data_IF_928890300328
#
_entry.id   IF_928890300328
#
_cell.length_a   1.000
_cell.length_b   1.000
_cell.length_c   1.000
_cell.angle_alpha   90.00
_cell.angle_beta   90.00
_cell.angle_gamma   90.00
#
_symmetry.space_group_name_H-M   'P 1'
#
loop_
_entity.id
_entity.type
_entity.pdbx_description
1 polymer ?
#
# COMPACT_ATOMS: atom_id res chain seq x y z
N UNK A 1 26.68 -22.27 11.51
CA UNK A 1 26.52 -20.62 10.71
C UNK A 1 25.12 -20.17 11.35
N UNK A 2 25.29 -18.38 11.72
CA UNK A 2 23.92 -17.52 11.79
C UNK A 2 23.53 -17.42 10.87
N UNK A 3 22.56 -18.12 10.50
CA UNK A 3 21.43 -17.26 9.70
C UNK A 3 20.63 -15.90 9.65
N UNK A 4 21.37 -15.50 9.56
CA UNK A 4 21.24 -13.77 9.42
C UNK A 4 20.31 -13.70 7.94
N UNK A 5 19.69 -12.58 8.25
CA UNK A 5 18.85 -11.78 7.35
C UNK A 5 19.66 -10.98 6.56
N UNK A 6 19.59 -11.27 5.14
CA UNK A 6 20.74 -10.98 4.19
C UNK A 6 20.21 -9.33 3.63
N UNK A 7 18.93 -9.00 4.02
CA UNK A 7 18.63 -7.64 3.93
C UNK A 7 18.82 -6.40 5.03
N UNK A 8 19.19 -6.80 6.31
CA UNK A 8 18.77 -6.13 7.69
C UNK A 8 20.73 -6.60 8.32
N UNK A 9 21.25 -7.70 7.92
CA UNK A 9 22.50 -8.06 8.55
C UNK A 9 22.47 -8.45 10.19
N UNK A 10 21.43 -7.80 10.66
CA UNK A 10 20.96 -8.23 12.52
C UNK A 10 20.00 -9.00 13.00
N UNK A 11 19.08 -9.77 12.11
CA UNK A 11 18.26 -10.44 12.17
C UNK A 11 18.21 -11.93 12.12
N UNK A 12 18.13 -12.72 12.54
CA UNK A 12 17.47 -14.12 12.22
C UNK A 12 16.47 -14.38 11.11
N UNK A 13 17.17 -14.59 10.09
CA UNK A 13 16.41 -15.27 8.89
C UNK A 13 15.66 -16.50 9.44
N UNK A 14 14.73 -16.40 9.20
CA UNK A 14 12.86 -17.73 9.46
C UNK A 14 12.41 -17.83 8.52
N UNK A 15 12.02 -16.91 7.35
CA UNK A 15 10.99 -16.88 6.58
C UNK A 15 11.66 -17.29 5.05
N UNK A 16 11.27 -17.88 4.35
CA UNK A 16 11.44 -18.52 2.75
C UNK A 16 10.72 -17.20 1.75
N UNK A 17 11.56 -16.64 1.37
CA UNK A 17 11.64 -15.63 0.74
C UNK A 17 11.36 -16.03 -1.03
N UNK A 18 9.96 -16.02 -1.75
CA UNK A 18 10.48 -16.57 -2.74
C UNK A 18 10.79 -15.54 -4.14
N UNK A 19 10.57 -13.74 -3.37
CA UNK A 19 11.48 -12.82 -4.44
C UNK A 19 12.87 -12.65 -4.20
N UNK A 20 13.36 -13.19 -3.43
CA UNK A 20 14.99 -13.36 -2.96
C UNK A 20 15.49 -14.61 -3.00
N UNK A 21 14.92 -15.38 -2.90
CA UNK A 21 15.30 -17.09 -3.24
C UNK A 21 16.09 -16.95 -2.45
N UNK A 22 15.95 -16.88 -0.79
CA UNK A 22 16.61 -17.46 0.00
C UNK A 22 15.58 -16.92 1.29
N UNK A 23 15.95 -17.19 2.25
CA UNK A 23 15.69 -16.79 4.10
C UNK A 23 15.88 -15.71 4.44
N UNK A 24 14.64 -14.81 4.88
CA UNK A 24 14.59 -13.42 5.44
C UNK A 24 14.12 -13.60 6.94
N UNK A 25 14.22 -12.18 7.45
CA UNK A 25 13.47 -12.22 9.00
C UNK A 25 11.96 -11.51 8.75
N UNK A 26 11.18 -11.87 9.63
CA UNK A 26 9.98 -11.52 9.18
C UNK A 26 9.61 -10.04 9.26
N UNK A 27 10.66 -9.26 9.71
CA UNK A 27 10.72 -7.85 9.95
C UNK A 27 10.85 -7.37 8.56
N UNK A 28 12.10 -7.57 7.62
CA UNK A 28 11.98 -7.03 6.44
C UNK A 28 10.80 -7.71 5.40
N UNK A 29 10.96 -9.07 5.84
CA UNK A 29 9.47 -9.76 4.98
C UNK A 29 8.18 -8.60 4.64
N UNK A 30 7.86 -7.75 6.48
CA UNK A 30 6.56 -7.49 6.11
C UNK A 30 6.96 -6.02 5.95
N UNK A 31 8.24 -5.27 5.80
CA UNK A 31 8.21 -3.76 5.72
C UNK A 31 8.84 -3.53 4.13
N UNK A 32 9.49 -4.77 3.70
CA UNK A 32 10.08 -4.59 2.29
C UNK A 32 9.27 -5.51 1.45
N UNK A 33 7.97 -5.85 1.19
CA UNK A 33 7.26 -6.47 0.31
C UNK A 33 6.63 -5.19 -0.39
N UNK A 34 6.35 -5.96 -1.69
CA UNK A 34 5.94 -4.90 -2.93
C UNK A 34 6.64 -3.72 -2.78
N UNK A 35 7.49 -3.56 -2.16
CA UNK A 35 7.80 -2.17 -2.27
C UNK A 35 9.22 -2.19 -2.63
N UNK A 36 10.38 -3.18 -1.72
CA UNK A 36 11.55 -3.55 -2.34
C UNK A 36 11.83 -4.68 -2.57
N UNK A 37 10.54 -5.50 -2.15
CA UNK A 37 11.26 -6.95 -2.84
C UNK A 37 10.05 -7.21 -4.05
N UNK A 38 10.48 -7.54 -5.00
CA UNK A 38 9.51 -7.89 -5.73
C UNK A 38 8.42 -9.14 -5.27
N UNK A 39 7.44 -9.13 -4.54
CA UNK A 39 7.12 -10.57 -4.17
C UNK A 39 6.00 -10.59 -5.34
N UNK A 40 6.08 -12.38 -5.58
CA UNK A 40 5.33 -12.80 -6.07
C UNK A 40 3.99 -12.96 -5.68
N UNK A 41 2.76 -13.49 -6.66
CA UNK A 41 1.31 -13.48 -6.05
C UNK A 41 0.99 -15.05 -5.06
N UNK A 42 1.69 -15.89 -5.68
CA UNK A 42 2.21 -16.88 -4.25
C UNK A 42 2.65 -17.08 -3.23
N UNK A 43 3.43 -15.82 -2.75
CA UNK A 43 3.73 -15.81 -1.77
C UNK A 43 3.24 -15.80 -0.62
N UNK A 44 3.59 -17.18 0.13
CA UNK A 44 2.48 -17.41 1.06
C UNK A 44 2.37 -16.39 2.35
N UNK A 45 3.39 -15.72 2.60
CA UNK A 45 3.43 -14.60 4.01
C UNK A 45 2.61 -13.71 2.92
N UNK A 46 2.81 -13.08 2.23
CA UNK A 46 2.14 -12.17 1.47
C UNK A 46 0.68 -12.33 1.46
N UNK A 47 0.15 -13.57 1.03
CA UNK A 47 -1.46 -14.09 1.25
C UNK A 47 -1.90 -13.89 2.46
N UNK A 48 -1.33 -14.80 3.54
CA UNK A 48 -1.23 -14.82 5.10
C UNK A 48 -1.74 -12.96 5.62
N UNK A 49 -1.12 -12.26 5.00
CA UNK A 49 -0.90 -11.04 5.82
C UNK A 49 -2.63 -10.33 4.65
N UNK A 50 -2.55 -10.47 3.22
CA UNK A 50 -3.92 -9.87 3.11
C UNK A 50 -5.05 -10.96 4.05
N UNK A 51 -5.21 -11.93 4.25
CA UNK A 51 -6.36 -12.59 4.94
C UNK A 51 -6.16 -11.96 6.33
N UNK A 52 -5.10 -11.53 7.15
CA UNK A 52 -5.38 -11.07 8.40
C UNK A 52 -4.54 -9.70 8.38
N UNK A 53 -5.22 -8.97 7.29
CA UNK A 53 -4.82 -7.28 7.90
C UNK A 53 -4.32 -6.68 9.36
N UNK A 54 -3.32 -5.92 9.50
CA UNK A 54 -3.14 -5.13 10.72
C UNK A 54 -4.65 -4.54 10.92
N UNK A 55 -4.29 -4.07 12.63
CA UNK A 55 -5.77 -3.42 12.95
C UNK A 55 -5.69 -2.46 12.59
N UNK A 56 -4.85 -1.55 12.04
CA UNK A 56 -4.67 -0.25 11.64
C UNK A 56 -5.50 -0.09 10.24
N UNK A 57 -5.54 -1.09 9.86
CA UNK A 57 -5.69 -1.37 8.28
C UNK A 57 -6.98 -1.68 8.33
N UNK A 58 -7.66 -2.42 8.85
CA UNK A 58 -8.96 -3.10 9.30
C UNK A 58 -9.52 -1.76 9.78
N UNK A 59 -9.26 -0.86 10.82
CA UNK A 59 -9.96 0.47 11.19
C UNK A 59 -10.38 1.27 9.83
N UNK A 60 -9.54 1.45 9.05
CA UNK A 60 -9.32 1.94 8.19
C UNK A 60 -10.42 2.08 7.12
N UNK A 61 -10.59 0.29 6.64
CA UNK A 61 -11.52 -0.24 6.08
C UNK A 61 -12.80 -0.11 6.87
N UNK A 62 -12.82 -0.26 7.92
CA UNK A 62 -14.02 -0.21 8.92
C UNK A 62 -14.68 1.31 8.56
N UNK A 63 -13.65 2.40 8.65
CA UNK A 63 -14.02 3.85 8.05
C UNK A 63 -14.46 4.18 6.96
N UNK A 64 -13.46 3.52 6.06
CA UNK A 64 -14.16 3.91 4.65
C UNK A 64 -15.26 3.26 4.35
N UNK A 65 -15.86 2.08 5.02
CA UNK A 65 -16.78 1.31 4.72
C UNK A 65 -18.10 2.42 5.03
N UNK A 66 -18.10 2.38 6.49
CA UNK A 66 -19.06 3.62 7.29
C UNK A 66 -19.40 4.75 6.06
N UNK A 67 -18.37 5.36 6.09
CA UNK A 67 -18.48 6.23 4.83
C UNK A 67 -19.48 5.96 3.52
N UNK A 68 -18.99 5.02 3.13
CA UNK A 68 -19.20 4.77 1.22
C UNK A 68 -20.90 3.99 1.65
N UNK A 69 -20.57 3.26 2.55
CA UNK A 69 -22.58 2.60 2.53
C UNK A 69 -23.40 3.21 2.00
N UNK A 70 -23.73 4.62 3.37
CA UNK A 70 -25.05 4.79 2.96
C UNK A 70 -25.07 5.60 1.82
N UNK A 71 -24.41 5.57 0.86
CA UNK A 71 -24.22 6.19 -0.33
C UNK A 71 -24.55 5.09 -1.85
N UNK A 72 -24.21 4.25 -1.72
CA UNK A 72 -24.22 2.83 -2.22
C UNK A 72 -25.36 1.90 -1.83
N UNK A 73 -25.75 2.17 -1.01
CA UNK A 73 -27.01 0.77 -0.17
C UNK A 73 -28.48 1.37 -1.21
N UNK A 74 -28.97 2.57 -1.46
CA UNK A 74 -29.99 2.61 -1.94
C UNK A 74 -30.10 2.63 -3.40
N UNK A 75 -28.52 2.25 -4.16
CA UNK A 75 -28.81 1.94 -5.75
C UNK A 75 -29.77 0.88 -6.01
N UNK A 76 -29.80 1.01 -6.93
CA UNK A 76 -30.98 -0.09 -7.43
C UNK A 76 -29.58 -0.85 -8.41
N UNK A 77 -29.80 -2.31 -8.84
CA UNK A 77 -28.63 -2.91 -9.46
C UNK A 77 -28.46 -2.45 -10.84
N UNK A 78 -29.45 -2.20 -11.63
CA UNK A 78 -28.69 -1.32 -12.96
C UNK A 78 -27.76 -0.06 -12.43
N UNK A 79 -28.07 0.94 -11.25
CA UNK A 79 -27.31 1.94 -11.08
C UNK A 79 -25.83 1.51 -10.42
N UNK A 80 -26.27 0.14 -9.88
CA UNK A 80 -24.58 -0.39 -9.08
C UNK A 80 -23.38 -0.62 -10.12
N UNK A 81 -24.18 -1.46 -11.53
CA UNK A 81 -24.07 -1.73 -12.70
C UNK A 81 -22.69 -0.36 -13.23
N UNK A 82 -23.53 0.78 -13.86
CA UNK A 82 -23.35 1.90 -13.89
C UNK A 82 -22.30 2.72 -13.28
N UNK A 83 -22.03 2.53 -11.77
CA UNK A 83 -21.10 2.72 -11.15
C UNK A 83 -19.79 1.72 -11.00
N UNK A 84 -19.90 0.56 -11.35
CA UNK A 84 -18.83 -0.08 -11.20
C UNK A 84 -18.36 -0.08 -12.80
N UNK A 85 -19.08 0.24 -13.71
CA UNK A 85 -18.55 0.47 -14.70
C UNK A 85 -17.85 1.34 -14.97
N UNK A 86 -18.41 2.93 -14.20
CA UNK A 86 -17.53 4.06 -14.29
C UNK A 86 -16.43 4.24 -13.59
N UNK A 87 -16.44 3.49 -12.54
CA UNK A 87 -15.48 3.17 -11.59
C UNK A 87 -14.24 2.15 -12.24
N UNK A 88 -14.68 1.65 -13.08
CA UNK A 88 -13.17 0.84 -13.57
C UNK A 88 -12.94 1.38 -14.74
N UNK A 89 -13.50 2.40 -15.23
CA UNK A 89 -12.77 3.64 -16.47
C UNK A 89 -12.01 4.35 -15.43
N UNK A 90 -12.47 4.87 -14.48
CA UNK A 90 -11.32 6.20 -13.70
C UNK A 90 -10.20 5.53 -12.91
N UNK A 91 -10.36 4.12 -12.49
CA UNK A 91 -9.31 2.89 -12.33
C UNK A 91 -8.38 3.42 -13.54
N UNK A 92 -8.94 2.52 -14.56
CA UNK A 92 -8.31 2.60 -15.68
C UNK A 92 -7.09 3.83 -16.17
N UNK A 93 -7.89 4.79 -15.97
CA UNK A 93 -7.24 6.05 -16.82
C UNK A 93 -6.31 6.91 -15.33
N UNK A 94 -6.62 6.64 -14.07
CA UNK A 94 -5.83 7.04 -13.18
C UNK A 94 -4.64 6.36 -13.45
N UNK A 95 -4.59 5.17 -13.56
CA UNK A 95 -3.24 4.26 -13.76
C UNK A 95 -3.13 4.88 -15.10
N UNK A 96 -3.17 5.35 -16.03
CA UNK A 96 -2.37 5.75 -16.95
C UNK A 96 -1.67 7.32 -16.89
N UNK A 97 -2.72 8.24 -16.39
CA UNK A 97 -2.56 9.83 -16.03
C UNK A 97 -1.69 10.19 -15.12
N UNK A 98 -1.40 9.00 -14.03
CA UNK A 98 -0.54 9.40 -12.83
C UNK A 98 0.67 8.83 -13.35
N UNK A 99 1.49 9.41 -13.81
CA UNK A 99 3.38 8.72 -13.59
C UNK A 99 3.80 8.55 -12.51
N UNK A 100 4.21 7.28 -12.23
CA UNK A 100 4.44 6.74 -10.52
C UNK A 100 5.38 7.97 -9.99
N UNK A 101 4.58 7.78 -8.87
CA UNK A 101 5.38 8.89 -8.16
C UNK A 101 6.73 8.81 -7.72
N UNK A 102 7.57 9.52 -7.92
CA UNK A 102 9.10 9.42 -8.06
C UNK A 102 9.50 10.11 -6.45
N UNK A 103 10.99 9.87 -6.22
CA UNK A 103 11.42 10.88 -4.98
C UNK A 103 11.52 12.46 -5.06
N UNK A 104 11.48 12.89 -6.79
CA UNK A 104 11.66 14.51 -7.23
C UNK A 104 10.50 15.04 -6.66
N UNK A 105 9.13 14.19 -7.24
CA UNK A 105 7.84 14.45 -7.07
C UNK A 105 7.58 15.11 -5.13
N UNK A 106 8.02 14.10 -4.73
CA UNK A 106 7.72 13.97 -3.06
C UNK A 106 8.94 15.09 -2.57
N UNK A 107 9.85 15.48 -3.07
CA UNK A 107 11.08 16.11 -2.50
C UNK A 107 10.24 17.31 -2.96
N UNK A 108 9.76 17.97 -4.01
CA UNK A 108 9.05 19.48 -4.30
C UNK A 108 8.28 19.52 -3.84
N UNK A 109 6.94 18.51 -3.40
CA UNK A 109 5.76 18.69 -2.56
C UNK A 109 5.96 19.38 -1.06
N UNK A 110 6.93 18.12 -0.69
CA UNK A 110 7.65 18.47 0.69
C UNK A 110 8.44 19.92 1.00
N UNK A 111 9.10 20.32 -0.40
CA UNK A 111 9.51 22.02 0.39
C UNK A 111 8.49 22.97 -0.39
N UNK A 112 7.57 22.96 -1.01
CA UNK A 112 6.56 23.22 -0.94
C UNK A 112 5.33 23.47 0.17
N UNK A 113 5.35 22.67 0.55
CA UNK A 113 4.26 22.36 1.82
C UNK A 113 5.79 23.21 3.31
N UNK A 114 6.58 22.71 3.09
CA UNK A 114 7.89 23.71 3.97
C UNK A 114 7.66 25.22 3.96
N UNK A 115 7.66 25.77 2.55
CA UNK A 115 8.06 27.20 2.05
C UNK A 115 6.62 27.73 2.95
N UNK A 116 5.43 27.22 2.72
CA UNK A 116 3.75 27.61 3.18
C UNK A 116 3.92 27.78 4.40
N UNK A 117 4.37 27.03 5.50
CA UNK A 117 4.58 26.66 6.80
C UNK A 117 5.19 27.59 7.28
N UNK A 118 6.05 28.22 7.11
CA UNK A 118 7.41 29.41 7.00
C UNK A 118 6.44 30.16 6.69
N UNK A 119 5.98 30.44 5.74
CA UNK A 119 5.07 31.81 5.13
C UNK A 119 3.74 32.07 6.37
N UNK A 120 3.68 30.94 6.90
CA UNK A 120 2.29 30.62 7.77
C UNK A 120 2.57 31.33 9.25
N UNK A 121 3.77 30.60 9.36
CA UNK A 121 4.79 31.22 10.81
C UNK A 121 5.08 32.70 11.01
N UNK A 122 5.12 33.36 9.73
CA UNK A 122 5.69 34.94 9.91
C UNK A 122 4.44 35.96 9.70
N UNK A 123 3.09 35.56 9.52
CA UNK A 123 1.82 36.17 10.03
C UNK A 123 1.66 35.85 11.37
#
# INVERSE_FOLDING_TARGET
MKNTCPLCGARRAKRACPGIGGQICAVCCGTKRLTEIACPQDCPYLSSARAHPPAVVQRRQERDFEFLLPHVNDLTEPQYRLMMIFHAVVVREAEQAMPPLIDADVADACATAAATLETAGKG
#
